data_IF_838265033288
#
_entry.id   IF_838265033288
#
_cell.length_a   1.000
_cell.length_b   1.000
_cell.length_c   1.000
_cell.angle_alpha   90.00
_cell.angle_beta   90.00
_cell.angle_gamma   90.00
#
_symmetry.space_group_name_H-M   'P 1'
#
loop_
_entity.id
_entity.type
_entity.pdbx_description
1 polymer ?
#
# COMPACT_ATOMS: atom_id res chain seq x y z
N UNK A 1 14.65 14.08 10.72
CA UNK A 1 13.56 13.61 11.59
C UNK A 1 13.05 12.57 11.82
N UNK A 2 13.46 12.63 13.52
CA UNK A 2 13.24 11.33 14.36
C UNK A 2 11.83 10.12 13.78
N UNK A 3 12.20 8.78 13.44
CA UNK A 3 10.99 7.87 13.70
C UNK A 3 10.49 7.48 14.57
N UNK A 4 11.21 7.57 16.22
CA UNK A 4 10.36 7.93 16.78
C UNK A 4 9.26 8.40 17.26
N UNK A 5 8.77 9.68 16.81
CA UNK A 5 7.81 9.96 17.37
C UNK A 5 6.61 9.52 16.48
N UNK A 6 6.71 8.99 14.96
CA UNK A 6 5.45 8.16 14.32
C UNK A 6 5.45 6.92 15.13
N UNK A 7 6.64 6.00 15.48
CA UNK A 7 6.00 4.97 16.10
C UNK A 7 5.09 4.61 17.16
N UNK A 8 5.29 6.21 18.39
CA UNK A 8 4.53 5.98 19.78
C UNK A 8 3.45 6.50 19.00
N UNK A 9 2.87 7.25 17.78
CA UNK A 9 1.82 7.44 17.14
C UNK A 9 1.06 6.18 17.14
N UNK A 10 1.81 5.16 16.07
CA UNK A 10 1.31 3.74 15.70
C UNK A 10 0.54 3.24 16.90
N UNK A 11 0.81 3.31 18.20
CA UNK A 11 0.54 2.18 19.14
C UNK A 11 -0.68 2.77 20.36
N UNK A 12 -0.96 3.87 19.71
CA UNK A 12 -1.95 4.75 20.30
C UNK A 12 -3.54 4.55 19.46
N UNK A 13 -3.60 3.77 18.66
CA UNK A 13 -4.69 3.57 17.67
C UNK A 13 -5.59 2.59 18.30
N UNK A 14 -7.16 2.44 18.47
CA UNK A 14 -7.58 1.54 18.28
C UNK A 14 -7.44 -0.12 18.03
N UNK A 15 -7.51 -0.98 18.27
CA UNK A 15 -6.98 -2.45 17.79
C UNK A 15 -8.32 -2.30 16.22
N UNK A 16 -8.09 -3.46 15.41
CA UNK A 16 -8.93 -3.26 14.06
C UNK A 16 -10.11 -4.02 14.82
N UNK A 17 -10.13 -4.54 16.30
CA UNK A 17 -11.35 -5.52 16.14
C UNK A 17 -12.40 -4.88 17.06
N UNK A 18 -11.03 -3.60 17.78
CA UNK A 18 -12.48 -2.49 18.48
C UNK A 18 -13.04 -1.51 17.39
N UNK A 19 -12.78 -1.43 16.32
CA UNK A 19 -12.58 -0.47 14.87
C UNK A 19 -14.15 -1.24 14.27
N UNK A 20 -14.05 -2.85 14.29
CA UNK A 20 -14.85 -3.86 13.63
C UNK A 20 -15.98 -4.00 14.46
N UNK A 21 -15.96 -4.09 16.14
CA UNK A 21 -16.93 -4.04 16.62
C UNK A 21 -17.69 -2.65 16.69
N UNK A 22 -17.41 -1.77 16.85
CA UNK A 22 -17.74 -0.27 16.94
C UNK A 22 -18.74 -0.27 15.31
N UNK A 23 -18.00 -0.32 14.46
CA UNK A 23 -18.64 0.13 12.85
C UNK A 23 -19.99 -1.18 13.04
N UNK A 24 -20.00 -1.98 13.67
CA UNK A 24 -20.86 -3.35 13.38
C UNK A 24 -21.88 -2.70 14.23
N UNK A 25 -21.78 -2.05 15.22
CA UNK A 25 -22.59 -1.36 16.47
C UNK A 25 -23.53 -0.25 16.03
N UNK A 26 -22.83 0.90 15.15
CA UNK A 26 -23.11 1.63 14.40
C UNK A 26 -24.02 1.16 13.18
N UNK A 27 -23.65 0.88 12.61
CA UNK A 27 -24.19 0.35 10.91
C UNK A 27 -25.91 -0.34 11.29
N UNK A 28 -26.75 0.46 10.91
CA UNK A 28 -28.10 -0.07 10.48
C UNK A 28 -27.68 -1.46 9.50
N UNK A 29 -27.26 -2.20 8.75
CA UNK A 29 -27.45 -2.64 7.48
C UNK A 29 -26.70 -3.52 8.09
N UNK A 30 -26.73 -4.67 7.25
CA UNK A 30 -25.65 -5.99 7.23
C UNK A 30 -24.48 -6.41 5.72
N UNK A 31 -24.47 -5.33 5.51
CA UNK A 31 -23.76 -5.30 4.13
C UNK A 31 -22.01 -5.59 4.74
N UNK A 32 -21.15 -6.02 3.62
CA UNK A 32 -19.91 -6.11 3.95
C UNK A 32 -19.54 -5.40 3.74
N UNK A 33 -18.39 -5.38 4.72
CA UNK A 33 -17.26 -4.24 4.64
C UNK A 33 -15.50 -4.50 5.16
N UNK A 34 -14.89 -3.48 4.67
CA UNK A 34 -13.17 -3.55 5.03
C UNK A 34 -13.24 -2.87 5.64
N UNK A 35 -12.10 -3.09 6.79
CA UNK A 35 -10.99 -2.39 7.72
C UNK A 35 -9.83 -2.51 7.68
N UNK A 36 -9.08 -1.31 7.09
CA UNK A 36 -7.51 -1.54 6.51
C UNK A 36 -6.80 -0.94 7.51
N UNK A 37 -5.78 -1.57 8.17
CA UNK A 37 -4.77 -1.13 8.97
C UNK A 37 -3.78 -0.43 8.21
N UNK A 38 -3.45 0.96 8.24
CA UNK A 38 -3.03 1.53 7.75
C UNK A 38 -1.22 1.40 8.21
N UNK A 39 -1.57 1.10 9.68
CA UNK A 39 0.08 0.80 10.32
C UNK A 39 0.42 -0.51 10.18
N UNK A 40 -0.35 -1.86 9.89
CA UNK A 40 -0.08 -2.92 9.17
C UNK A 40 1.35 -2.37 8.04
N UNK A 41 0.47 -1.79 6.86
CA UNK A 41 1.40 -1.24 5.74
C UNK A 41 2.77 -0.72 5.94
N UNK A 42 2.89 0.05 6.93
CA UNK A 42 3.60 1.02 7.24
C UNK A 42 4.97 -0.17 8.43
N UNK A 43 4.31 -0.14 9.19
CA UNK A 43 5.63 -1.28 9.66
C UNK A 43 5.75 -2.19 9.02
N UNK A 44 4.99 -3.04 7.66
CA UNK A 44 5.64 -4.31 6.81
C UNK A 44 6.59 -3.31 6.11
N UNK A 45 6.20 -2.28 5.44
CA UNK A 45 7.20 -1.80 4.74
C UNK A 45 8.48 -1.10 5.21
N UNK A 46 8.69 -0.64 6.88
CA UNK A 46 9.54 -0.49 7.32
C UNK A 46 10.48 -2.23 7.80
N UNK A 47 9.67 -2.98 8.30
CA UNK A 47 10.74 -4.09 8.66
C UNK A 47 11.49 -4.55 7.19
N UNK A 48 10.51 -4.48 6.14
CA UNK A 48 11.16 -4.84 4.98
C UNK A 48 13.02 -4.07 4.46
N UNK A 49 12.96 -2.49 4.86
CA UNK A 49 14.13 -2.07 4.53
C UNK A 49 14.96 -2.02 6.01
N UNK A 50 14.45 -2.24 6.71
CA UNK A 50 15.28 -3.42 7.63
C UNK A 50 15.94 -4.84 7.31
N UNK A 51 15.61 -5.47 7.38
CA UNK A 51 15.53 -6.48 6.94
C UNK A 51 16.26 -7.10 5.87
N UNK A 52 16.04 -6.31 4.36
CA UNK A 52 16.56 -6.32 3.55
C UNK A 52 17.43 -4.78 2.65
N UNK A 53 18.09 -3.99 3.23
CA UNK A 53 18.35 -2.80 3.21
C UNK A 53 19.39 -2.91 1.76
N UNK A 54 19.52 -3.47 1.13
CA UNK A 54 19.89 -3.74 -0.58
C UNK A 54 18.90 -3.39 -1.53
N UNK A 55 17.59 -4.06 -1.00
CA UNK A 55 16.91 -4.62 -1.98
C UNK A 55 15.32 -3.32 -2.06
N UNK A 56 15.42 -2.80 -2.70
CA UNK A 56 14.35 -1.72 -2.63
C UNK A 56 12.81 -2.34 -3.14
N UNK A 57 11.66 -2.08 -2.26
CA UNK A 57 10.80 -3.08 -2.29
C UNK A 57 9.64 -2.25 -3.85
N UNK A 58 9.26 -3.42 -4.69
CA UNK A 58 8.26 -2.57 -5.47
C UNK A 58 7.24 -3.14 -5.12
N UNK A 59 6.20 -2.57 -4.96
CA UNK A 59 4.81 -3.37 -4.82
C UNK A 59 3.72 -3.92 -6.32
N UNK A 60 3.43 -5.15 -5.86
CA UNK A 60 2.79 -5.42 -7.25
C UNK A 60 1.13 -4.83 -7.27
N UNK A 61 0.70 -4.19 -7.91
CA UNK A 61 -0.55 -2.90 -8.02
C UNK A 61 -1.40 -4.61 -7.85
N UNK A 62 -1.65 -5.47 -8.94
CA UNK A 62 -2.74 -6.46 -9.04
C UNK A 62 -2.78 -7.26 -7.70
N UNK A 63 -2.35 -6.51 -6.58
CA UNK A 63 -2.27 -7.67 -5.40
C UNK A 63 -3.34 -6.68 -4.76
N UNK A 64 -3.48 -5.37 -4.36
CA UNK A 64 -4.49 -4.40 -3.74
C UNK A 64 -4.51 -3.21 -4.74
N UNK A 65 -4.96 -2.71 -5.42
CA UNK A 65 -4.76 -1.22 -5.92
C UNK A 65 -5.70 -0.43 -5.11
N UNK A 66 -6.25 -0.68 -4.60
CA UNK A 66 -7.25 0.19 -3.54
C UNK A 66 -6.64 1.61 -3.58
N UNK A 67 -7.14 2.87 -3.43
CA UNK A 67 -6.53 4.10 -3.31
C UNK A 67 -5.45 4.39 -2.37
N UNK A 68 -5.98 4.35 -1.21
CA UNK A 68 -5.44 4.24 0.41
C UNK A 68 -4.17 3.05 0.51
N UNK A 69 -4.41 1.93 -0.16
CA UNK A 69 -2.72 1.37 -0.32
C UNK A 69 -1.76 1.75 -1.11
N UNK A 70 -2.28 2.36 -2.24
CA UNK A 70 -1.32 3.28 -2.89
C UNK A 70 -0.73 3.99 -2.21
N UNK A 71 -1.42 5.02 -1.93
CA UNK A 71 -1.43 6.41 -1.70
C UNK A 71 -0.18 6.59 -0.65
N UNK A 72 -0.27 5.39 0.35
CA UNK A 72 0.26 4.78 1.85
C UNK A 72 1.70 4.28 1.59
N UNK A 73 1.94 3.52 0.65
CA UNK A 73 2.82 3.24 -0.12
C UNK A 73 3.89 4.50 -1.17
N UNK A 74 2.67 5.03 -1.53
CA UNK A 74 3.77 6.06 -2.18
C UNK A 74 4.24 7.14 -1.16
N UNK A 75 3.67 7.53 -0.35
CA UNK A 75 4.58 8.77 0.58
C UNK A 75 5.13 7.85 1.52
N UNK A 76 5.52 6.99 1.71
CA UNK A 76 6.88 6.38 2.55
C UNK A 76 8.16 5.90 1.31
N UNK A 77 7.55 6.05 -0.05
CA UNK A 77 8.71 6.10 -1.42
C UNK A 77 8.87 4.84 -1.77
N UNK A 78 8.18 3.64 -1.26
CA UNK A 78 7.88 2.26 -2.31
C UNK A 78 7.99 2.71 -4.04
N UNK A 79 8.40 1.67 -4.32
CA UNK A 79 8.13 2.03 -5.76
C UNK A 79 6.99 0.96 -6.03
N UNK A 80 6.62 0.49 -7.79
CA UNK A 80 5.59 -0.09 -7.81
C UNK A 80 5.82 -1.12 -9.19
N UNK A 81 5.73 -2.23 -8.97
CA UNK A 81 5.52 -3.22 -10.05
C UNK A 81 4.18 -3.07 -10.15
N UNK A 82 3.90 -2.91 -11.96
CA UNK A 82 2.61 -2.57 -12.91
C UNK A 82 2.75 -3.70 -14.09
N UNK A 83 1.58 -4.31 -13.71
CA UNK A 83 1.51 -4.86 -15.09
C UNK A 83 0.42 -4.80 -16.17
N UNK A 84 -0.33 -3.49 -16.62
CA UNK A 84 -1.11 -2.74 -17.49
C UNK A 84 -1.44 -1.45 -17.30
N UNK A 85 -0.98 -0.82 -18.80
CA UNK A 85 -0.83 0.90 -18.68
C UNK A 85 -1.87 1.78 -17.70
N UNK A 86 -3.30 1.20 -17.24
CA UNK A 86 -4.07 1.37 -16.51
C UNK A 86 -3.22 1.32 -15.04
N UNK A 87 -2.66 0.95 -14.48
CA UNK A 87 -1.57 0.97 -13.27
C UNK A 87 -0.85 2.01 -13.54
N UNK A 88 0.19 1.95 -14.57
CA UNK A 88 1.04 3.12 -14.71
C UNK A 88 0.33 4.38 -14.28
N UNK A 89 -0.81 4.43 -15.58
CA UNK A 89 -1.26 5.91 -15.09
C UNK A 89 -1.37 6.08 -13.71
N UNK A 90 -2.57 5.61 -13.40
CA UNK A 90 -2.40 5.30 -11.91
C UNK A 90 -1.76 5.84 -10.43
N UNK A 91 -0.84 5.37 -10.82
CA UNK A 91 0.34 5.23 -10.23
C UNK A 91 1.19 6.99 -10.45
N UNK A 92 1.12 7.06 -11.27
CA UNK A 92 1.95 8.33 -12.04
C UNK A 92 0.71 9.77 -11.69
N UNK A 93 -0.65 9.34 -11.68
CA UNK A 93 -1.73 10.17 -11.05
C UNK A 93 -1.31 10.41 -9.63
N UNK A 94 -0.69 9.53 -8.91
CA UNK A 94 0.12 9.73 -7.18
C UNK A 94 1.17 10.55 -7.24
N UNK A 95 1.38 10.83 -8.10
CA UNK A 95 2.94 11.93 -8.50
C UNK A 95 4.12 10.87 -8.29
N UNK A 96 3.98 9.58 -8.39
CA UNK A 96 5.17 8.57 -8.40
C UNK A 96 6.35 9.06 -9.17
N UNK A 97 7.52 9.06 -9.30
CA UNK A 97 8.42 9.42 -10.59
C UNK A 97 8.69 8.03 -11.17
N UNK A 98 8.47 8.07 -12.61
CA UNK A 98 8.54 6.79 -13.42
C UNK A 98 9.63 5.76 -13.24
N UNK A 99 11.02 6.44 -12.88
CA UNK A 99 12.23 5.45 -12.70
C UNK A 99 11.53 4.52 -11.36
N UNK A 100 10.79 5.28 -10.67
CA UNK A 100 10.28 4.09 -9.37
C UNK A 100 9.06 2.86 -9.71
N UNK A 101 8.72 3.32 -11.12
CA UNK A 101 8.04 1.66 -11.35
C UNK A 101 8.71 0.85 -12.24
N UNK A 102 8.14 -0.30 -11.96
CA UNK A 102 8.73 -0.93 -12.28
C UNK A 102 7.59 -2.23 -14.01
N UNK A 103 7.89 -2.06 -14.82
CA UNK A 103 6.70 -2.72 -15.61
C UNK A 103 7.36 -4.31 -16.09
N UNK A 104 7.01 -5.38 -15.79
CA UNK A 104 6.90 -6.51 -15.88
C UNK A 104 5.96 -7.38 -16.48
N UNK A 105 6.31 -7.36 -17.79
CA UNK A 105 4.87 -7.86 -18.79
C UNK A 105 5.82 -9.41 -19.42
N UNK A 106 5.12 -10.67 -19.13
CA UNK A 106 5.50 -11.92 -19.33
C UNK A 106 4.64 -11.83 -20.97
N UNK A 107 5.22 -12.18 -21.60
CA UNK A 107 4.79 -11.86 -23.20
C UNK A 107 3.74 -11.21 -23.54
N UNK A 108 4.63 -9.99 -24.40
CA UNK A 108 4.59 -9.28 -25.57
C UNK A 108 3.73 -10.58 -26.58
N UNK A 109 2.68 -10.74 -27.20
CA UNK A 109 2.77 -11.11 -28.46
C UNK A 109 3.70 -10.25 -29.32
N UNK A 110 4.28 -11.49 -30.12
CA UNK A 110 5.07 -10.08 -31.37
C UNK A 110 3.87 -10.37 -32.56
N UNK A 111 3.25 -9.08 -32.37
CA UNK A 111 2.63 -8.49 -33.79
C UNK A 111 3.75 -8.70 -34.92
N UNK A 112 4.03 -9.79 -35.40
CA UNK A 112 4.35 -10.34 -37.09
C UNK A 112 3.48 -10.20 -38.12
#
# INVERSE_FOLDING_TARGET
MKITVLEKLFDQNPSVDDIIGETIMKRKNEDAFYVCDVNDILRKHKNWLMKLPRVRPFYAVKCNAAPIVLEVLSSVGAGFDCASKNEIDTILDLGVHPDDISMLIHAKPNHS
#
